data_IF_738829955218
#
_entry.id   IF_738829955218
#
_cell.length_a   1.000
_cell.length_b   1.000
_cell.length_c   1.000
_cell.angle_alpha   90.00
_cell.angle_beta   90.00
_cell.angle_gamma   90.00
#
_symmetry.space_group_name_H-M   'P 1'
#
loop_
_entity.id
_entity.type
_entity.pdbx_description
1 polymer ?
#
# COMPACT_ATOMS: atom_id res chain seq x y z
N UNK A 1 9.33 -28.54 3.20
CA UNK A 1 8.32 -29.46 3.26
C UNK A 1 6.81 -28.97 3.31
N UNK A 2 6.55 -27.84 2.34
CA UNK A 2 5.59 -27.16 2.71
C UNK A 2 5.35 -26.81 1.11
N UNK A 3 5.72 -27.60 -0.29
CA UNK A 3 5.41 -26.84 -1.77
C UNK A 3 3.72 -28.29 -1.92
N UNK A 4 2.85 -27.49 -1.42
CA UNK A 4 1.61 -28.29 -1.78
C UNK A 4 0.79 -28.09 -0.72
N UNK A 5 0.43 -27.45 0.28
CA UNK A 5 -0.72 -26.77 1.30
C UNK A 5 -1.27 -25.62 1.00
N UNK A 6 -3.11 -25.84 0.42
CA UNK A 6 -3.42 -24.90 0.18
C UNK A 6 -3.51 -23.88 1.18
N UNK A 7 -4.02 -22.01 0.77
CA UNK A 7 -3.39 -21.36 1.64
C UNK A 7 -4.36 -21.37 3.07
N UNK A 8 -5.63 -21.89 2.81
CA UNK A 8 -6.37 -22.16 3.97
C UNK A 8 -5.19 -23.39 5.10
N UNK A 9 -4.85 -24.20 4.58
CA UNK A 9 -3.84 -25.42 5.12
C UNK A 9 -2.81 -24.63 5.43
N UNK A 10 -1.61 -23.34 5.34
CA UNK A 10 -0.72 -23.23 6.34
C UNK A 10 -1.40 -22.03 6.68
N UNK A 11 -2.98 -21.29 7.06
CA UNK A 11 -2.78 -20.26 7.70
C UNK A 11 -4.02 -20.56 8.79
N UNK A 12 -3.87 -21.70 8.87
CA UNK A 12 -5.14 -22.68 9.63
C UNK A 12 -5.33 -21.88 10.84
N UNK A 13 -5.15 -20.77 11.52
CA UNK A 13 -5.34 -20.54 12.93
C UNK A 13 -5.24 -18.49 12.70
N UNK A 14 -4.88 -18.40 11.80
CA UNK A 14 -5.40 -17.10 11.40
C UNK A 14 -6.38 -16.25 11.46
N UNK A 15 -6.67 -15.51 11.92
CA UNK A 15 -8.45 -15.11 11.70
C UNK A 15 -8.60 -14.61 10.22
N UNK A 16 -9.44 -14.49 9.63
CA UNK A 16 -9.75 -14.16 7.84
C UNK A 16 -9.05 -12.58 7.86
N UNK A 17 -9.67 -11.62 8.89
CA UNK A 17 -9.20 -10.07 9.19
C UNK A 17 -7.40 -9.82 8.85
N UNK A 18 -7.04 -11.29 9.00
CA UNK A 18 -5.46 -11.35 9.44
C UNK A 18 -4.90 -11.93 7.87
N UNK A 19 -5.44 -12.46 7.12
CA UNK A 19 -4.91 -12.96 6.68
C UNK A 19 -4.61 -12.03 5.16
N UNK A 20 -3.44 -12.30 4.23
CA UNK A 20 -3.60 -11.72 2.83
C UNK A 20 -4.77 -11.84 2.37
N UNK A 21 -5.10 -10.49 2.19
CA UNK A 21 -6.00 -10.69 1.07
C UNK A 21 -5.45 -10.42 -0.06
N UNK A 22 -6.05 -11.48 -0.97
CA UNK A 22 -5.83 -11.03 -2.41
C UNK A 22 -7.12 -10.65 -3.58
N UNK A 23 -6.89 -9.36 -3.83
CA UNK A 23 -7.65 -8.98 -5.12
C UNK A 23 -7.70 -9.57 -6.26
N UNK A 24 -9.31 -10.01 -6.68
CA UNK A 24 -9.13 -10.75 -7.94
C UNK A 24 -9.72 -9.73 -8.76
N UNK A 25 -8.79 -9.40 -10.19
CA UNK A 25 -9.21 -8.51 -10.84
C UNK A 25 -10.19 -9.81 -11.96
N UNK A 26 -11.28 -8.61 -12.28
CA UNK A 26 -12.16 -9.08 -13.35
C UNK A 26 -12.14 -8.82 -14.48
N UNK A 27 -13.33 -8.81 -15.30
CA UNK A 27 -12.76 -8.71 -16.88
C UNK A 27 -12.11 -7.12 -17.19
N UNK A 28 -13.00 -6.40 -16.46
CA UNK A 28 -12.43 -4.93 -16.79
C UNK A 28 -11.37 -4.14 -15.32
N UNK A 29 -10.92 -5.41 -15.39
CA UNK A 29 -9.52 -4.96 -14.16
C UNK A 29 -9.82 -4.87 -12.80
N UNK A 30 -9.07 -3.71 -12.15
CA UNK A 30 -9.47 -3.74 -10.68
C UNK A 30 -10.80 -2.70 -10.54
N UNK A 31 -11.65 -1.99 -11.65
CA UNK A 31 -12.70 -1.10 -11.54
C UNK A 31 -13.89 -2.43 -10.79
N UNK A 32 -13.54 -3.19 -11.23
CA UNK A 32 -14.68 -4.45 -10.70
C UNK A 32 -14.59 -4.94 -9.65
N UNK A 33 -13.67 -4.27 -8.69
CA UNK A 33 -13.49 -4.62 -7.41
C UNK A 33 -14.00 -4.28 -6.33
N UNK A 34 -14.74 -4.60 -5.53
CA UNK A 34 -15.42 -3.72 -4.56
C UNK A 34 -14.45 -3.73 -3.03
N UNK A 35 -13.87 -2.81 -3.12
CA UNK A 35 -13.21 -2.24 -1.70
C UNK A 35 -14.23 -2.20 -0.50
N UNK A 36 -15.01 -1.72 -0.48
CA UNK A 36 -16.46 -1.88 0.16
C UNK A 36 -17.08 -2.77 1.17
N UNK A 37 -16.89 -3.81 0.71
CA UNK A 37 -17.07 -4.97 1.21
C UNK A 37 -15.65 -5.32 2.46
N UNK A 38 -14.58 -4.83 2.61
CA UNK A 38 -13.46 -4.95 3.42
C UNK A 38 -13.30 -4.14 4.36
N UNK A 39 -14.31 -2.36 4.22
CA UNK A 39 -13.85 -1.54 4.76
C UNK A 39 -15.66 -0.80 4.92
N UNK A 40 -16.12 -1.26 6.39
CA UNK A 40 -17.27 -0.26 6.46
C UNK A 40 -17.22 0.60 7.28
N UNK A 41 -15.39 1.08 7.88
CA UNK A 41 -15.45 2.76 8.06
C UNK A 41 -15.40 3.99 7.02
N UNK A 42 -14.72 4.90 7.67
CA UNK A 42 -14.86 5.94 6.90
C UNK A 42 -13.27 6.43 6.82
N UNK A 43 -12.63 5.72 7.39
CA UNK A 43 -10.87 5.56 7.18
C UNK A 43 -10.43 4.50 6.00
N UNK A 44 -10.11 5.46 5.07
CA UNK A 44 -9.68 4.77 3.61
C UNK A 44 -8.54 3.99 3.83
N UNK A 45 -8.68 3.07 3.00
CA UNK A 45 -8.03 1.95 2.95
C UNK A 45 -6.57 2.06 2.16
N UNK A 46 -5.45 1.19 2.08
CA UNK A 46 -4.42 1.61 0.46
C UNK A 46 -4.47 -0.24 -0.45
N UNK A 47 -4.22 0.15 -1.74
CA UNK A 47 -4.10 -0.70 -2.44
C UNK A 47 -2.73 -1.52 -1.88
N UNK A 48 -3.14 -3.19 -2.13
CA UNK A 48 -1.78 -3.91 -1.80
C UNK A 48 -1.05 -4.45 -3.01
N UNK A 49 -1.66 -4.06 -3.98
CA UNK A 49 -1.23 -4.94 -5.44
C UNK A 49 -0.12 -3.75 -6.15
N UNK A 50 0.41 -3.05 -5.40
CA UNK A 50 1.86 -2.05 -6.03
C UNK A 50 3.03 -2.87 -5.39
N UNK A 51 4.17 -2.39 -6.14
CA UNK A 51 5.77 -2.82 -5.15
C UNK A 51 5.66 -2.24 -3.84
N UNK A 52 6.42 -2.83 -3.15
CA UNK A 52 6.44 -2.26 -1.43
C UNK A 52 5.38 -1.96 -1.09
N UNK A 53 4.50 -2.43 -0.95
CA UNK A 53 2.99 -2.32 -0.55
C UNK A 53 3.24 -2.46 1.00
N UNK A 54 4.19 -3.22 1.67
CA UNK A 54 4.39 -3.49 2.89
C UNK A 54 4.80 -2.34 3.66
N UNK A 55 5.08 -1.19 2.95
CA UNK A 55 5.44 0.18 3.77
C UNK A 55 3.83 0.88 4.13
N UNK A 56 2.53 0.08 3.60
CA UNK A 56 1.08 1.06 3.83
C UNK A 56 0.93 0.52 5.60
N UNK A 57 1.28 0.10 5.84
CA UNK A 57 1.29 -0.01 8.03
C UNK A 57 2.12 0.86 8.30
N UNK A 58 2.82 1.17 7.48
CA UNK A 58 3.49 2.66 7.95
C UNK A 58 2.90 3.53 7.85
N UNK A 59 2.77 3.98 6.32
CA UNK A 59 1.78 4.98 6.06
C UNK A 59 0.49 5.35 6.87
N UNK A 60 -0.20 4.32 7.20
CA UNK A 60 -1.21 4.53 8.13
C UNK A 60 -0.74 4.59 9.58
N UNK A 61 0.05 3.99 10.09
CA UNK A 61 0.65 4.80 11.40
C UNK A 61 1.07 5.79 11.74
N UNK A 62 1.69 6.61 10.61
CA UNK A 62 2.30 8.03 10.04
C UNK A 62 1.12 8.78 10.49
N UNK A 63 0.15 8.64 9.35
CA UNK A 63 -1.05 9.21 9.13
C UNK A 63 -1.64 9.65 10.72
N UNK A 64 -2.02 8.44 11.83
CA UNK A 64 -2.76 8.70 12.57
C UNK A 64 -1.47 9.58 13.94
N UNK A 65 -0.54 10.01 13.85
CA UNK A 65 1.07 10.85 14.24
C UNK A 65 0.26 12.26 13.89
N UNK A 66 -0.75 12.71 14.70
CA UNK A 66 -1.19 14.39 14.41
C UNK A 66 -0.55 14.77 13.84
N UNK A 67 1.15 15.76 15.09
CA UNK A 67 1.85 16.51 14.45
C UNK A 67 2.61 16.01 13.57
N UNK A 68 2.53 14.69 12.96
CA UNK A 68 3.47 14.44 11.95
C UNK A 68 2.59 14.95 10.40
N UNK A 69 1.11 14.33 10.70
CA UNK A 69 0.24 14.44 9.44
C UNK A 69 0.14 16.29 9.25
N UNK A 70 -0.15 16.65 9.92
CA UNK A 70 -0.21 18.55 10.42
C UNK A 70 1.11 18.69 9.91
N UNK A 71 2.22 18.57 9.85
CA UNK A 71 3.64 19.11 8.92
C UNK A 71 3.47 18.44 8.01
N UNK A 72 3.36 17.43 7.43
CA UNK A 72 3.98 17.02 6.24
C UNK A 72 1.79 17.40 4.65
N UNK A 73 1.07 17.73 5.61
CA UNK A 73 0.08 18.81 5.09
C UNK A 73 0.57 19.98 4.35
N UNK A 74 1.22 20.65 5.52
CA UNK A 74 1.41 22.49 5.65
C UNK A 74 3.03 22.35 4.47
N UNK A 75 4.10 21.41 4.06
CA UNK A 75 4.52 21.54 3.71
C UNK A 75 4.54 21.16 2.02
N UNK A 76 5.33 22.52 1.76
CA UNK A 76 5.67 21.63 0.06
C UNK A 76 6.63 22.23 -0.34
N UNK A 77 7.74 21.84 -0.82
CA UNK A 77 9.20 21.98 -1.24
C UNK A 77 9.30 22.15 -2.79
N UNK A 78 10.38 22.78 -3.07
CA UNK A 78 10.21 23.08 -4.66
C UNK A 78 11.30 22.02 -5.29
N UNK A 79 11.53 20.77 -4.83
CA UNK A 79 11.94 19.70 -5.34
C UNK A 79 11.28 19.13 -6.10
N UNK A 80 11.49 18.90 -7.61
CA UNK A 80 10.49 17.84 -8.52
C UNK A 80 10.30 16.49 -7.85
N UNK A 81 10.80 16.08 -6.78
CA UNK A 81 10.39 14.52 -6.49
C UNK A 81 11.14 14.67 -4.75
N UNK A 82 10.24 15.27 -3.81
CA UNK A 82 10.13 15.37 -2.25
C UNK A 82 9.39 14.03 -1.87
N UNK A 83 10.27 13.22 -1.04
CA UNK A 83 9.61 12.13 -0.10
C UNK A 83 8.44 12.91 1.04
N UNK A 84 8.53 13.42 1.39
CA UNK A 84 8.14 14.63 3.00
C UNK A 84 6.64 15.20 1.51
N UNK A 85 7.04 15.64 0.79
CA UNK A 85 5.82 16.15 -0.09
C UNK A 85 4.61 14.93 -0.56
N UNK A 86 5.04 13.83 -1.19
CA UNK A 86 4.57 12.77 -1.92
C UNK A 86 3.43 12.00 -0.40
N UNK A 87 4.47 11.97 0.92
CA UNK A 87 3.32 11.76 1.70
C UNK A 87 2.65 12.58 2.06
N UNK A 88 2.58 13.79 1.93
CA UNK A 88 1.67 14.96 2.38
C UNK A 88 0.31 14.81 1.11
N UNK A 89 0.59 14.77 -0.04
CA UNK A 89 -0.49 14.41 -0.99
C UNK A 89 -0.98 13.39 -0.44
N UNK A 90 -0.44 11.79 -0.44
CA UNK A 90 -0.65 10.73 0.43
C UNK A 90 -1.92 10.98 1.51
N UNK A 91 -1.67 11.56 2.44
CA UNK A 91 -2.37 11.75 2.99
C UNK A 91 -3.64 12.57 3.50
N UNK A 92 -3.65 13.81 2.14
CA UNK A 92 -4.41 14.89 1.99
C UNK A 92 -5.23 13.87 1.03
N UNK A 93 -5.29 12.61 -0.04
CA UNK A 93 -6.06 11.68 -0.24
C UNK A 93 -6.79 10.79 0.76
N UNK A 94 -5.98 10.37 1.73
CA UNK A 94 -6.33 9.54 2.70
C UNK A 94 -7.70 10.51 3.36
N UNK A 95 -7.59 11.58 3.97
CA UNK A 95 -8.39 12.35 4.58
C UNK A 95 -9.99 12.81 3.80
N UNK A 96 -9.45 12.92 2.01
CA UNK A 96 -10.89 13.24 1.36
C UNK A 96 -11.44 11.55 0.65
N UNK A 97 -10.94 10.77 0.97
CA UNK A 97 -11.37 9.13 0.29
C UNK A 97 -12.82 9.20 1.12
N UNK A 98 -12.47 9.27 2.48
CA UNK A 98 -14.19 9.17 3.40
C UNK A 98 -14.21 7.53 3.28
N UNK A 99 -13.36 6.76 2.92
CA UNK A 99 -13.45 5.01 3.29
C UNK A 99 -13.48 4.48 2.19
N UNK A 100 -13.27 5.40 0.95
CA UNK A 100 -12.66 4.51 -0.59
C UNK A 100 -11.06 3.89 -0.26
N UNK A 101 -10.72 2.96 -1.02
CA UNK A 101 -9.44 3.09 -1.07
C UNK A 101 -7.92 3.81 -1.70
N UNK A 102 -7.44 4.02 -1.29
CA UNK A 102 -5.89 4.97 -1.91
C UNK A 102 -5.08 4.42 -2.67
N UNK A 103 -3.91 4.88 -3.13
CA UNK A 103 -2.96 3.94 -3.76
C UNK A 103 -2.03 4.77 -3.23
N UNK A 104 -1.28 4.36 -2.95
CA UNK A 104 0.59 5.22 -2.32
C UNK A 104 1.60 4.60 -4.03
N UNK A 105 1.35 4.89 -4.78
CA UNK A 105 2.41 4.54 -5.80
C UNK A 105 2.93 5.50 -6.22
N UNK A 106 2.47 7.30 -6.21
CA UNK A 106 3.53 8.17 -5.97
C UNK A 106 4.33 7.94 -4.77
N UNK A 107 4.26 8.24 -4.25
CA UNK A 107 5.09 7.77 -2.98
C UNK A 107 5.96 6.47 -2.70
N UNK A 108 5.15 5.61 -3.03
CA UNK A 108 6.42 4.57 -2.91
C UNK A 108 7.50 4.55 -4.37
N UNK A 109 6.90 4.94 -5.14
CA UNK A 109 8.00 5.86 -6.78
C UNK A 109 9.25 6.42 -6.05
N UNK A 110 8.72 7.58 -5.87
CA UNK A 110 9.88 8.05 -4.89
C UNK A 110 10.45 7.44 -3.76
N UNK A 111 10.07 6.90 -2.93
CA UNK A 111 10.60 6.08 -2.05
C UNK A 111 11.83 4.99 -2.43
N UNK A 112 11.11 4.16 -3.62
CA UNK A 112 12.03 3.62 -4.30
C UNK A 112 13.22 3.64 -5.48
N UNK A 113 13.07 5.31 -5.50
CA UNK A 113 14.63 6.14 -5.95
C UNK A 113 15.74 6.47 -4.97
N UNK A 114 15.10 6.37 -3.61
CA UNK A 114 15.96 6.98 -2.58
C UNK A 114 17.19 5.71 -2.42
N UNK A 115 18.63 6.43 -2.63
CA UNK A 115 20.05 5.29 -3.05
C UNK A 115 19.81 4.49 -1.29
N UNK A 116 19.72 5.68 -0.66
CA UNK A 116 19.46 5.15 1.16
C UNK A 116 18.53 3.51 1.28
N UNK A 117 17.20 3.66 0.65
CA UNK A 117 16.32 2.91 0.84
C UNK A 117 16.75 1.82 -0.11
N UNK A 118 17.79 1.33 -1.06
CA UNK A 118 18.08 0.46 -1.71
C UNK A 118 19.44 0.00 -0.93
N UNK A 119 20.22 1.12 -0.35
CA UNK A 119 21.09 0.40 0.09
C UNK A 119 21.33 -0.32 2.02
N UNK A 120 19.43 0.35 2.29
CA UNK A 120 19.18 -0.57 3.79
C UNK A 120 18.12 -1.91 3.19
N UNK A 121 18.18 -1.94 2.15
CA UNK A 121 17.54 -2.80 1.83
C UNK A 121 15.99 -3.20 1.98
N UNK A 122 15.25 -1.54 2.29
CA UNK A 122 14.15 -1.98 2.29
C UNK A 122 13.02 -2.14 0.66
N UNK A 123 13.69 -1.73 0.07
CA UNK A 123 12.91 -2.33 -1.65
C UNK A 123 12.57 -3.49 -1.78
N UNK A 124 10.94 -4.02 -1.80
CA UNK A 124 10.35 -5.62 -2.20
C UNK A 124 11.69 -5.82 -3.59
N UNK A 125 12.37 -7.06 -3.17
CA UNK A 125 12.86 -7.75 -4.35
C UNK A 125 12.41 -9.04 -5.34
N UNK A 126 10.77 -8.76 -4.43
CA UNK A 126 10.08 -9.99 -5.00
C UNK A 126 8.80 -9.87 -6.06
N UNK A 127 9.19 -8.85 -6.46
CA UNK A 127 7.68 -8.67 -7.32
C UNK A 127 7.73 -8.31 -8.69
N UNK A 128 9.46 -9.02 -9.42
CA UNK A 128 9.59 -9.03 -10.94
C UNK A 128 9.00 -10.37 -11.09
N UNK A 129 8.73 -11.37 -10.23
CA UNK A 129 8.38 -12.74 -10.76
C UNK A 129 6.70 -13.02 -10.87
N UNK A 130 5.75 -12.18 -10.09
CA UNK A 130 4.33 -11.98 -9.98
C UNK A 130 3.85 -11.53 -11.77
N UNK A 131 4.18 -10.85 -12.13
CA UNK A 131 3.64 -10.76 -13.55
C UNK A 131 4.42 -10.74 -14.65
N UNK A 132 5.31 -11.43 -14.67
CA UNK A 132 5.98 -12.28 -15.59
C UNK A 132 5.55 -13.93 -15.88
N UNK A 133 4.46 -14.13 -16.19
CA UNK A 133 3.91 -15.49 -16.26
C UNK A 133 2.82 -16.10 -16.06
N UNK A 134 1.24 -15.58 -16.77
CA UNK A 134 0.22 -15.83 -17.20
C UNK A 134 -0.05 -15.34 -18.97
N UNK A 135 0.80 -15.74 -19.97
CA UNK A 135 0.38 -15.58 -21.19
C UNK A 135 -0.38 -17.06 -21.31
#
# INVERSE_FOLDING_TARGET
EDRGKTARERWGKVDSIYRRQEIKLGKLGLEDFNFRRFNSTRFSGLENMIPNSYVNAWIHTAFFILPLRAHMLNQLSSKEVCLADEVGFLFHMLLQSHGECCQATNFLRAFSQLPEASRLELLDRSTATAFVGRE
#
